data_IF_375104241974
#
_entry.id   IF_375104241974
#
_cell.length_a   1.000
_cell.length_b   1.000
_cell.length_c   1.000
_cell.angle_alpha   90.00
_cell.angle_beta   90.00
_cell.angle_gamma   90.00
#
_symmetry.space_group_name_H-M   'P 1'
#
loop_
_entity.id
_entity.type
_entity.pdbx_description
1 polymer ?
#
# COMPACT_ATOMS: atom_id res chain seq x y z
N UNK A 1 -38.55 -3.06 -16.64
CA UNK A 1 -38.74 -2.94 -15.35
C UNK A 1 -38.17 -1.70 -14.66
N UNK A 2 -38.85 -0.85 -14.36
CA UNK A 2 -38.01 0.75 -14.14
C UNK A 2 -38.10 0.24 -12.32
N UNK A 3 -36.69 -0.02 -12.32
CA UNK A 3 -36.52 0.54 -10.52
C UNK A 3 -36.42 1.51 -10.25
N UNK A 4 -37.90 1.76 -9.32
CA UNK A 4 -37.91 3.46 -8.58
C UNK A 4 -37.14 3.40 -7.40
N UNK A 5 -36.92 4.68 -7.09
CA UNK A 5 -35.54 4.79 -5.87
C UNK A 5 -37.48 4.28 -4.41
N UNK A 6 -38.54 4.23 -4.76
CA UNK A 6 -39.01 3.58 -3.54
C UNK A 6 -39.34 2.11 -3.86
N UNK A 7 -38.97 1.32 -4.49
CA UNK A 7 -38.71 -0.21 -4.44
C UNK A 7 -37.30 -0.26 -3.39
N UNK A 8 -36.27 0.34 -3.81
CA UNK A 8 -35.01 0.71 -3.29
C UNK A 8 -35.03 1.08 -1.73
N UNK A 9 -35.57 1.81 -1.40
CA UNK A 9 -35.86 2.33 -0.47
C UNK A 9 -36.76 1.39 0.86
N UNK A 10 -37.45 0.56 0.34
CA UNK A 10 -38.40 0.24 0.71
C UNK A 10 -37.09 -1.63 1.35
N UNK A 11 -36.98 -2.06 0.14
CA UNK A 11 -36.28 -3.36 0.41
C UNK A 11 -34.68 -2.79 1.23
N UNK A 12 -34.16 -1.59 1.17
CA UNK A 12 -32.84 -2.11 1.79
C UNK A 12 -32.62 -0.99 3.45
N UNK A 13 -33.85 -0.11 2.94
CA UNK A 13 -33.99 0.52 4.25
C UNK A 13 -35.51 0.18 5.42
N UNK A 14 -35.92 -0.39 4.90
CA UNK A 14 -37.49 -0.52 5.32
C UNK A 14 -38.35 0.66 5.51
N UNK A 15 -38.19 1.43 4.77
CA UNK A 15 -38.74 2.76 5.89
C UNK A 15 -39.48 3.51 4.07
N UNK A 16 -40.73 4.39 4.26
CA UNK A 16 -41.50 4.73 3.37
C UNK A 16 -40.48 5.93 2.86
N UNK A 17 -40.82 6.34 1.27
CA UNK A 17 -40.14 6.85 0.86
C UNK A 17 -40.33 8.85 1.19
N UNK A 18 -41.35 8.62 2.15
CA UNK A 18 -42.03 10.50 2.52
C UNK A 18 -40.82 10.25 3.94
N UNK A 19 -40.55 9.61 3.97
CA UNK A 19 -39.36 9.10 5.12
C UNK A 19 -37.59 9.30 5.35
N UNK A 20 -37.28 9.78 4.10
CA UNK A 20 -35.86 10.04 4.02
C UNK A 20 -35.45 11.27 4.03
N UNK A 21 -35.03 11.27 4.81
CA UNK A 21 -33.48 12.78 4.19
C UNK A 21 -33.41 12.64 3.37
N UNK A 22 -33.24 14.14 3.46
CA UNK A 22 -32.31 14.70 1.50
C UNK A 22 -31.20 14.36 0.77
N UNK A 23 -30.54 13.75 2.48
CA UNK A 23 -29.39 13.22 2.33
C UNK A 23 -29.45 11.62 1.61
N UNK A 24 -29.97 10.93 2.06
CA UNK A 24 -30.49 9.44 2.01
C UNK A 24 -31.06 9.43 0.27
N UNK A 25 -32.29 10.15 0.65
CA UNK A 25 -33.02 10.32 -1.48
C UNK A 25 -31.72 10.35 -2.22
N UNK A 26 -30.78 11.98 -2.22
CA UNK A 26 -30.04 11.62 -2.97
C UNK A 26 -28.61 10.41 -2.96
N UNK A 27 -28.65 10.22 -2.28
CA UNK A 27 -27.28 8.59 -2.00
C UNK A 27 -27.81 7.81 -2.51
N UNK A 28 -29.70 7.43 -2.50
CA UNK A 28 -30.00 6.23 -3.44
C UNK A 28 -30.27 6.47 -4.85
N UNK A 29 -30.56 7.56 -4.74
CA UNK A 29 -30.57 8.16 -6.61
C UNK A 29 -29.26 8.16 -7.08
N UNK A 30 -28.27 8.70 -6.80
CA UNK A 30 -26.85 8.02 -7.30
C UNK A 30 -26.25 6.79 -7.67
N UNK A 31 -26.96 5.51 -6.50
CA UNK A 31 -26.61 4.31 -6.93
C UNK A 31 -27.18 3.90 -7.80
N UNK A 32 -28.48 4.37 -7.84
CA UNK A 32 -29.85 3.72 -9.40
C UNK A 32 -29.06 4.00 -10.29
N UNK A 33 -28.51 5.26 -10.71
CA UNK A 33 -27.57 5.81 -11.86
C UNK A 33 -26.18 5.09 -12.79
N UNK A 34 -25.74 4.09 -11.73
CA UNK A 34 -24.38 3.66 -11.89
C UNK A 34 -23.24 4.62 -11.94
N UNK A 35 -23.74 5.73 -11.49
CA UNK A 35 -22.67 6.78 -10.78
C UNK A 35 -22.37 6.84 -10.19
N UNK A 36 -21.60 5.65 -9.69
CA UNK A 36 -20.17 5.45 -8.72
C UNK A 36 -19.93 6.41 -7.67
N UNK A 37 -20.66 6.55 -6.71
CA UNK A 37 -20.83 7.50 -5.44
C UNK A 37 -18.85 7.19 -4.77
N UNK A 38 -18.08 6.94 -5.92
CA UNK A 38 -16.73 7.57 -5.65
C UNK A 38 -16.70 8.46 -5.65
N UNK A 39 -17.71 9.91 -4.91
CA UNK A 39 -16.86 11.27 -4.70
C UNK A 39 -16.55 10.67 -3.35
N UNK A 40 -15.80 10.05 -3.54
CA UNK A 40 -14.42 9.98 -2.79
C UNK A 40 -14.10 12.00 -2.62
N UNK A 41 -13.83 11.86 -1.20
CA UNK A 41 -13.07 13.32 -0.86
C UNK A 41 -12.51 14.55 -1.17
N UNK A 42 -12.05 13.53 -2.15
CA UNK A 42 -10.70 14.27 -2.79
C UNK A 42 -11.58 15.99 -3.82
N UNK A 43 -11.93 16.66 -2.98
CA UNK A 43 -12.43 17.78 -3.26
C UNK A 43 -12.45 18.98 -2.37
N UNK A 44 -11.89 18.17 -1.29
CA UNK A 44 -10.92 19.47 -0.28
C UNK A 44 -9.57 19.29 0.07
N UNK A 45 -9.07 18.08 -0.78
CA UNK A 45 -7.36 17.73 -1.00
C UNK A 45 -7.15 18.43 -2.40
N UNK A 46 -8.10 19.26 -3.14
CA UNK A 46 -7.49 19.81 -4.45
C UNK A 46 -6.81 20.92 -4.21
N UNK A 47 -6.55 21.20 -3.39
CA UNK A 47 -5.74 22.61 -2.95
C UNK A 47 -4.27 22.49 -2.80
N UNK A 48 -4.04 20.97 -1.98
CA UNK A 48 -2.66 20.66 -1.99
C UNK A 48 -2.54 19.47 -2.01
N UNK A 49 -2.23 19.15 -3.52
CA UNK A 49 -1.70 17.53 -3.72
C UNK A 49 -0.72 17.96 -3.37
N UNK A 50 -0.28 17.79 -2.07
CA UNK A 50 1.45 17.92 -1.74
C UNK A 50 2.32 16.45 -2.66
N UNK A 51 3.50 17.48 -3.05
CA UNK A 51 4.07 16.38 -4.06
C UNK A 51 4.56 14.74 -3.16
N UNK A 52 4.03 14.91 -1.93
CA UNK A 52 4.20 13.12 -1.23
C UNK A 52 3.25 12.10 -1.83
N UNK A 53 1.90 12.53 -2.02
CA UNK A 53 0.88 11.75 -2.94
C UNK A 53 1.28 11.21 -4.06
N UNK A 54 2.07 11.91 -4.87
CA UNK A 54 2.50 11.64 -6.49
C UNK A 54 3.58 10.73 -6.26
N UNK A 55 4.46 10.78 -5.22
CA UNK A 55 5.56 10.10 -4.73
C UNK A 55 5.11 8.74 -4.54
N UNK A 56 4.07 8.66 -3.75
CA UNK A 56 2.97 7.25 -2.96
C UNK A 56 2.54 6.56 -4.43
N UNK A 57 1.96 7.45 -5.38
CA UNK A 57 1.70 6.75 -6.13
C UNK A 57 2.15 6.04 -7.26
N UNK A 58 3.64 6.73 -7.42
CA UNK A 58 4.54 6.27 -8.38
C UNK A 58 5.08 5.15 -8.06
N UNK A 59 5.45 5.04 -6.63
CA UNK A 59 5.93 4.21 -5.82
C UNK A 59 5.29 3.35 -5.60
N UNK A 60 3.56 3.06 -5.73
CA UNK A 60 2.61 2.35 -5.77
C UNK A 60 2.79 1.48 -7.10
N UNK A 61 3.47 2.24 -7.88
CA UNK A 61 3.02 1.58 -9.94
C UNK A 61 4.21 0.95 -9.79
N UNK A 62 5.80 1.27 -9.15
CA UNK A 62 7.27 0.63 -9.27
C UNK A 62 7.30 -0.50 -8.21
N UNK A 63 6.05 -0.19 -7.63
CA UNK A 63 6.66 -1.32 -6.14
C UNK A 63 5.69 -2.48 -5.92
N UNK A 64 4.09 -1.90 -6.93
CA UNK A 64 3.56 -3.29 -7.75
C UNK A 64 3.93 -4.38 -8.55
N UNK A 65 4.48 -4.65 -8.97
CA UNK A 65 5.25 -5.68 -9.71
C UNK A 65 6.20 -6.70 -8.20
N UNK A 66 5.46 -8.11 -8.46
CA UNK A 66 6.17 -9.13 -7.57
C UNK A 66 7.65 -8.98 -8.09
N UNK A 67 8.05 -8.43 -9.12
CA UNK A 67 9.62 -8.98 -9.75
C UNK A 67 10.03 -7.62 -9.12
N UNK A 68 9.91 -6.78 -8.90
CA UNK A 68 10.80 -5.47 -8.08
C UNK A 68 11.10 -5.79 -6.57
N UNK A 69 10.02 -6.63 -5.88
CA UNK A 69 10.13 -6.72 -4.23
C UNK A 69 11.19 -8.06 -4.40
N UNK A 70 11.04 -9.26 -5.31
CA UNK A 70 12.11 -10.24 -5.43
C UNK A 70 13.28 -9.48 -5.89
N UNK A 71 13.65 -8.61 -6.64
CA UNK A 71 15.04 -8.05 -6.76
C UNK A 71 15.49 -7.81 -5.56
N UNK A 72 14.86 -6.42 -5.35
CA UNK A 72 15.17 -5.69 -3.99
C UNK A 72 15.56 -6.49 -2.61
N UNK A 73 14.81 -7.77 -2.32
CA UNK A 73 15.00 -8.82 -1.49
C UNK A 73 16.13 -9.46 -2.07
N UNK A 74 16.61 -9.48 -2.47
CA UNK A 74 17.82 -10.95 -3.64
C UNK A 74 19.10 -9.77 -3.32
N UNK A 75 19.18 -8.22 -3.74
CA UNK A 75 19.86 -7.20 -3.67
C UNK A 75 20.08 -7.34 -1.75
N UNK A 76 19.00 -7.39 -0.89
CA UNK A 76 19.46 -7.18 0.20
C UNK A 76 20.32 -8.48 0.63
N UNK A 77 20.04 -9.68 0.56
CA UNK A 77 20.86 -10.45 0.63
C UNK A 77 21.81 -10.79 0.44
N UNK A 78 22.30 -10.33 -0.73
CA UNK A 78 23.63 -9.96 -1.04
C UNK A 78 24.31 -9.28 -0.58
N UNK A 79 24.05 -8.30 -0.19
CA UNK A 79 24.55 -7.05 0.51
C UNK A 79 25.02 -7.69 1.72
N UNK A 80 23.91 -8.22 2.58
CA UNK A 80 24.44 -8.28 3.90
C UNK A 80 25.40 -9.99 4.00
N UNK A 81 24.90 -10.65 3.20
CA UNK A 81 25.62 -11.53 3.13
C UNK A 81 27.65 -11.58 2.63
N UNK A 82 27.58 -10.06 1.66
CA UNK A 82 28.91 -10.15 1.31
C UNK A 82 29.45 -9.54 2.55
N UNK A 83 28.84 -8.29 3.22
CA UNK A 83 29.30 -7.73 4.55
C UNK A 83 29.76 -9.27 5.45
N UNK A 84 28.99 -9.20 6.12
CA UNK A 84 29.40 -10.54 7.00
C UNK A 84 30.36 -11.77 6.54
N UNK A 85 30.34 -12.29 5.52
CA UNK A 85 31.54 -13.07 4.52
C UNK A 85 32.86 -12.24 4.96
N UNK A 86 33.14 -10.88 4.57
CA UNK A 86 34.40 -10.45 4.28
C UNK A 86 34.53 -9.65 6.31
N UNK A 87 33.66 -9.83 7.06
CA UNK A 87 33.78 -9.71 8.50
C UNK A 87 34.50 -11.23 9.04
N UNK A 88 34.12 -12.13 8.62
CA UNK A 88 34.40 -13.71 9.18
C UNK A 88 36.08 -14.04 8.57
N UNK A 89 35.97 -13.91 7.41
CA UNK A 89 37.02 -13.53 6.83
C UNK A 89 38.36 -12.74 7.81
N UNK A 90 37.97 -11.68 7.73
CA UNK A 90 38.82 -10.94 8.95
C UNK A 90 39.38 -11.75 10.19
N UNK A 91 38.13 -12.28 10.75
CA UNK A 91 37.95 -12.65 12.08
C UNK A 91 39.42 -14.55 12.15
N UNK A 92 38.60 -14.92 10.48
CA UNK A 92 39.51 -16.21 10.83
C UNK A 92 40.71 -15.69 10.56
N UNK A 93 41.18 -14.52 9.67
CA UNK A 93 42.65 -14.19 9.04
C UNK A 93 43.30 -13.78 10.57
N UNK A 94 42.92 -12.67 11.28
CA UNK A 94 43.14 -12.62 13.07
C UNK A 94 43.47 -13.95 13.75
N UNK A 95 42.81 -14.88 13.74
CA UNK A 95 43.16 -16.48 14.63
C UNK A 95 44.47 -16.59 14.35
N UNK A 96 44.63 -17.43 12.94
CA UNK A 96 45.66 -17.53 12.17
C UNK A 96 47.02 -17.05 12.75
N UNK A 97 46.84 -15.49 12.44
CA UNK A 97 48.12 -14.92 13.01
C UNK A 97 48.53 -14.85 14.32
N UNK A 98 46.95 -14.96 15.10
CA UNK A 98 47.62 -15.06 16.86
C UNK A 98 48.61 -16.27 17.17
N UNK A 99 47.53 -17.22 16.57
CA UNK A 99 48.12 -18.67 16.74
C UNK A 99 49.52 -18.86 15.77
N UNK A 100 50.19 -18.70 15.25
CA UNK A 100 51.37 -18.51 14.43
C UNK A 100 52.36 -17.42 15.15
N UNK A 101 51.71 -16.46 15.87
CA UNK A 101 52.82 -16.03 17.46
C UNK A 101 52.77 -16.78 18.17
N UNK A 102 51.79 -17.02 18.76
CA UNK A 102 51.86 -17.89 19.82
C UNK A 102 52.76 -19.46 20.18
N UNK A 103 52.73 -20.03 18.67
CA UNK A 103 53.33 -21.25 18.08
C UNK A 103 54.90 -21.08 17.82
N UNK A 104 55.16 -19.84 17.90
CA UNK A 104 56.73 -19.00 17.45
C UNK A 104 57.62 -18.60 19.03
N UNK A 105 56.80 -18.77 20.06
CA UNK A 105 57.31 -18.24 21.42
C UNK A 105 57.31 -19.58 22.25
#
# INVERSE_FOLDING_TARGET
MNKTIDDLANRWLKRKPDGLSQLESRVLQSTIERTTITRDTNKAVAFHQTFGDRLADTIARVGGSWSFILTFIAFLIVWTMRDEIGRLAEVVKRIDERLSQQSAS
#
